data_IF_157538560228
#
_entry.id   IF_157538560228
#
_cell.length_a   1.000
_cell.length_b   1.000
_cell.length_c   1.000
_cell.angle_alpha   90.00
_cell.angle_beta   90.00
_cell.angle_gamma   90.00
#
_symmetry.space_group_name_H-M   'P 1'
#
loop_
_entity.id
_entity.type
_entity.pdbx_description
1 polymer ?
#
# COMPACT_ATOMS: atom_id res chain seq x y z
N UNK A 1 50.37 -61.75 11.70
CA UNK A 1 50.16 -61.21 10.54
C UNK A 1 48.89 -60.56 10.82
N UNK A 2 48.67 -58.83 10.63
CA UNK A 2 47.43 -58.30 10.82
C UNK A 2 47.11 -57.09 9.62
N UNK A 3 46.13 -57.46 9.12
CA UNK A 3 44.95 -56.76 8.05
C UNK A 3 43.74 -56.73 8.35
N UNK A 4 42.81 -55.29 8.51
CA UNK A 4 42.88 -54.34 8.08
C UNK A 4 41.62 -53.46 8.82
N UNK A 5 41.54 -52.19 8.90
CA UNK A 5 40.59 -51.35 9.07
C UNK A 5 41.15 -49.60 8.98
N UNK A 6 41.16 -49.83 7.48
CA UNK A 6 41.36 -48.50 7.07
C UNK A 6 40.34 -48.14 5.99
N UNK A 7 38.96 -48.08 6.11
CA UNK A 7 37.95 -48.00 4.90
C UNK A 7 36.65 -47.48 5.14
N UNK A 8 36.39 -46.24 5.60
CA UNK A 8 35.34 -45.29 5.80
C UNK A 8 35.41 -44.05 5.98
N UNK A 9 35.91 -43.13 5.71
CA UNK A 9 36.09 -41.61 6.09
C UNK A 9 35.70 -40.72 5.53
N UNK A 10 35.74 -41.21 3.91
CA UNK A 10 35.96 -40.91 2.37
C UNK A 10 34.23 -40.37 1.87
N UNK A 11 33.28 -41.28 2.53
CA UNK A 11 31.22 -41.60 1.99
C UNK A 11 30.74 -40.52 2.05
N UNK A 12 31.17 -39.45 3.55
CA UNK A 12 30.36 -38.60 4.72
C UNK A 12 30.21 -37.03 4.02
N UNK A 13 31.38 -36.98 3.19
CA UNK A 13 31.53 -35.90 2.66
C UNK A 13 30.52 -35.24 1.45
N UNK A 14 30.16 -36.53 0.52
CA UNK A 14 29.27 -35.95 -1.19
C UNK A 14 28.11 -35.77 -0.48
N UNK A 15 27.17 -36.24 0.42
CA UNK A 15 25.50 -35.92 0.53
C UNK A 15 24.97 -34.39 0.78
N UNK A 16 26.09 -33.74 1.51
CA UNK A 16 25.61 -32.04 1.88
C UNK A 16 25.75 -31.16 0.51
N UNK A 17 26.39 -31.43 -0.55
CA UNK A 17 26.73 -30.57 -1.73
C UNK A 17 25.13 -31.05 -2.44
N UNK A 18 24.73 -31.75 -2.53
CA UNK A 18 23.46 -31.85 -3.50
C UNK A 18 22.54 -31.12 -2.89
N UNK A 19 22.41 -30.53 -1.50
CA UNK A 19 21.00 -29.78 -1.62
C UNK A 19 20.93 -28.25 -1.34
N UNK A 20 21.83 -27.78 -2.50
CA UNK A 20 22.25 -26.56 -2.53
C UNK A 20 21.86 -25.45 -3.83
N UNK A 21 21.26 -26.72 -4.86
CA UNK A 21 21.61 -26.35 -5.82
C UNK A 21 20.13 -25.96 -6.75
N UNK A 22 19.35 -26.79 -6.23
CA UNK A 22 17.39 -26.61 -6.64
C UNK A 22 16.61 -25.36 -6.07
N UNK A 23 17.42 -24.19 -5.56
CA UNK A 23 16.83 -23.29 -4.95
C UNK A 23 17.15 -21.61 -5.88
N UNK A 24 17.28 -21.60 -7.17
CA UNK A 24 17.71 -20.88 -8.09
C UNK A 24 16.68 -20.03 -9.21
N UNK A 25 15.33 -20.64 -9.53
CA UNK A 25 14.51 -20.29 -10.13
C UNK A 25 13.52 -20.14 -9.52
N UNK A 26 12.77 -19.45 -8.31
CA UNK A 26 12.13 -18.98 -7.22
C UNK A 26 12.35 -17.78 -7.88
N UNK A 27 12.51 -17.15 -9.20
CA UNK A 27 12.81 -15.18 -8.79
C UNK A 27 11.23 -14.84 -8.69
N UNK A 28 11.07 -14.20 -7.10
CA UNK A 28 9.68 -14.31 -6.59
C UNK A 28 9.40 -12.95 -7.85
N UNK A 29 8.13 -12.87 -8.49
CA UNK A 29 7.99 -11.53 -8.75
C UNK A 29 7.32 -10.55 -8.10
N UNK A 30 8.65 -10.09 -7.13
CA UNK A 30 8.72 -9.23 -5.97
C UNK A 30 7.74 -7.77 -6.34
N UNK A 31 6.83 -7.31 -5.64
CA UNK A 31 6.01 -6.61 -5.46
C UNK A 31 5.84 -5.40 -4.37
N UNK A 32 5.89 -4.53 -4.60
CA UNK A 32 6.05 -3.68 -3.47
C UNK A 32 4.93 -2.82 -3.28
N UNK A 33 4.04 -3.21 -2.10
CA UNK A 33 3.04 -2.25 -1.81
C UNK A 33 3.40 -1.13 -1.21
N UNK A 34 3.22 0.30 -1.12
CA UNK A 34 3.18 1.13 -0.92
C UNK A 34 2.10 1.57 -0.18
N UNK A 35 2.46 2.62 1.10
CA UNK A 35 1.45 2.95 2.19
C UNK A 35 1.46 4.71 1.55
N UNK A 36 0.10 4.95 1.32
CA UNK A 36 -0.20 6.34 1.67
C UNK A 36 -0.72 7.03 2.51
N UNK A 37 -0.33 8.35 2.67
CA UNK A 37 -1.07 8.72 4.02
C UNK A 37 -1.34 9.95 4.07
N UNK A 38 -2.44 10.57 3.94
CA UNK A 38 -3.26 12.10 4.03
C UNK A 38 -3.71 12.46 5.13
N UNK A 39 -3.71 14.04 5.67
CA UNK A 39 -4.63 14.94 6.78
C UNK A 39 -5.24 15.97 6.36
N UNK A 40 -6.07 16.67 5.39
CA UNK A 40 -6.36 17.90 5.11
C UNK A 40 -8.00 18.55 6.01
N UNK A 41 -8.07 19.72 5.75
CA UNK A 41 -9.59 20.18 5.65
C UNK A 41 -10.33 19.31 4.61
N UNK A 42 -11.72 19.28 4.31
CA UNK A 42 -12.26 18.38 3.14
C UNK A 42 -12.14 20.05 1.86
N UNK A 43 -12.70 21.18 2.61
CA UNK A 43 -12.65 21.89 2.01
C UNK A 43 -14.59 22.67 1.92
N UNK A 44 -14.19 24.24 1.57
CA UNK A 44 -15.37 24.84 1.36
C UNK A 44 -16.75 24.29 1.57
N UNK A 45 -17.04 22.59 0.40
CA UNK A 45 -18.15 21.83 0.63
C UNK A 45 -18.73 21.44 2.31
N UNK A 46 -17.66 21.69 3.08
CA UNK A 46 -17.93 20.95 4.36
C UNK A 46 -16.65 21.69 5.28
N UNK A 47 -17.24 22.95 5.31
CA UNK A 47 -16.55 23.73 6.30
C UNK A 47 -15.88 23.27 7.54
N UNK A 48 -16.35 22.24 7.98
CA UNK A 48 -15.97 21.87 9.59
C UNK A 48 -15.27 20.69 9.48
N UNK A 49 -15.36 19.98 8.11
CA UNK A 49 -14.89 18.71 7.95
C UNK A 49 -13.94 18.39 7.75
N UNK A 50 -12.87 17.53 8.65
CA UNK A 50 -11.68 17.25 8.41
C UNK A 50 -11.87 15.60 7.62
N UNK A 51 -10.59 15.49 6.90
CA UNK A 51 -10.61 13.96 6.56
C UNK A 51 -9.23 13.49 6.32
N UNK A 52 -9.05 12.61 7.04
CA UNK A 52 -7.45 11.86 6.65
C UNK A 52 -7.98 10.48 6.45
N UNK A 53 -6.86 10.03 5.42
CA UNK A 53 -6.98 8.58 4.89
C UNK A 53 -5.31 7.84 5.13
N UNK A 54 -5.65 6.55 5.21
CA UNK A 54 -4.40 5.68 4.29
C UNK A 54 -4.97 4.69 3.74
N UNK A 55 -4.26 4.73 2.07
CA UNK A 55 -4.24 3.78 1.49
C UNK A 55 -3.22 3.11 0.82
N UNK A 56 -3.75 1.95 0.36
CA UNK A 56 -2.36 0.69 -0.39
C UNK A 56 -2.49 0.92 -1.53
N UNK A 57 -1.14 0.96 -2.13
CA UNK A 57 -1.27 0.82 -3.85
C UNK A 57 -0.23 -0.26 -4.17
N UNK A 58 -0.63 -1.00 -5.21
CA UNK A 58 -0.02 -2.22 -5.55
C UNK A 58 1.11 -1.98 -7.12
N UNK A 59 2.40 -1.87 -6.79
CA UNK A 59 3.54 -1.58 -7.70
C UNK A 59 4.46 -2.61 -8.39
N UNK A 60 4.28 -3.37 -9.87
CA UNK A 60 4.96 -3.99 -10.26
C UNK A 60 6.18 -4.18 -9.95
N UNK A 61 7.69 -4.33 -9.31
CA UNK A 61 9.00 -3.75 -9.20
C UNK A 61 9.86 -3.71 -10.75
N UNK A 62 9.21 -4.57 -11.79
CA UNK A 62 9.91 -4.08 -13.04
C UNK A 62 9.14 -2.29 -13.19
N UNK A 63 8.54 -2.06 -12.70
CA UNK A 63 8.15 -0.14 -13.06
C UNK A 63 8.64 0.38 -12.11
N UNK A 64 9.15 -0.39 -10.69
CA UNK A 64 10.16 0.87 -10.32
C UNK A 64 11.90 0.92 -10.56
N UNK A 65 12.27 0.12 -11.54
CA UNK A 65 12.81 0.46 -11.84
C UNK A 65 12.87 1.57 -12.86
N UNK A 66 11.80 2.08 -13.13
CA UNK A 66 11.82 2.96 -14.47
C UNK A 66 11.76 3.93 -13.66
N UNK A 67 11.92 5.99 -14.22
CA UNK A 67 11.18 6.84 -13.70
C UNK A 67 10.93 7.94 -14.38
N UNK A 68 9.92 8.49 -13.91
CA UNK A 68 8.98 9.43 -14.09
C UNK A 68 7.65 8.46 -14.47
N UNK A 69 6.92 9.43 -15.29
CA UNK A 69 5.06 8.51 -15.47
C UNK A 69 5.52 7.14 -16.33
N UNK A 70 4.97 6.24 -15.37
CA UNK A 70 4.87 5.22 -16.15
C UNK A 70 3.03 4.48 -15.90
N UNK A 71 2.64 4.41 -17.13
CA UNK A 71 1.03 3.38 -17.52
C UNK A 71 1.19 2.39 -16.60
N UNK A 72 -0.27 2.25 -16.69
CA UNK A 72 -0.46 0.73 -16.63
C UNK A 72 -0.68 0.20 -17.48
N UNK A 73 -0.76 0.39 -18.75
CA UNK A 73 -0.56 -0.55 -20.10
C UNK A 73 1.18 -0.84 -20.38
N UNK A 74 1.65 -0.15 -19.65
CA UNK A 74 3.27 -0.28 -19.73
C UNK A 74 3.77 -1.62 -19.65
N UNK A 75 4.63 -2.14 -20.70
CA UNK A 75 5.43 -3.63 -20.49
C UNK A 75 5.74 -3.83 -19.13
N UNK A 76 6.46 -3.08 -18.35
CA UNK A 76 6.60 -3.59 -16.87
C UNK A 76 5.46 -3.81 -16.01
N UNK A 77 4.30 -3.24 -15.96
CA UNK A 77 2.73 -3.10 -15.20
C UNK A 77 2.02 -4.31 -16.24
N UNK A 78 1.94 -4.25 -17.50
CA UNK A 78 0.68 -5.03 -18.18
C UNK A 78 -0.57 -5.23 -17.23
N UNK A 79 -1.13 -3.82 -17.07
CA UNK A 79 -2.27 -3.66 -16.52
C UNK A 79 -2.38 -4.38 -15.37
N UNK A 80 -1.07 -4.66 -13.84
CA UNK A 80 -0.95 -4.65 -12.84
C UNK A 80 -1.05 -3.89 -11.80
N UNK A 81 -1.00 -2.87 -11.89
CA UNK A 81 -0.91 -1.71 -11.26
C UNK A 81 -2.30 -1.57 -10.84
N UNK A 82 -2.36 -1.29 -9.01
CA UNK A 82 -3.68 -1.14 -8.51
C UNK A 82 -3.62 -0.76 -7.63
N UNK A 83 -4.66 -0.50 -7.15
CA UNK A 83 -5.17 0.08 -5.69
C UNK A 83 -5.87 -0.70 -4.69
N UNK A 84 -5.31 -0.84 -3.65
CA UNK A 84 -5.32 -2.02 -3.03
C UNK A 84 -6.52 -2.38 -1.94
N UNK A 85 -6.86 -1.07 -1.32
CA UNK A 85 -7.70 -0.47 -0.02
C UNK A 85 -7.38 0.96 0.66
N UNK A 86 -8.41 1.61 0.90
CA UNK A 86 -8.64 3.01 1.83
C UNK A 86 -8.74 2.91 2.89
N UNK A 87 -8.86 3.40 3.80
CA UNK A 87 -9.81 3.90 5.06
C UNK A 87 -9.47 5.16 5.49
N UNK A 88 -10.38 6.20 5.45
CA UNK A 88 -10.98 7.77 5.41
C UNK A 88 -12.12 7.93 6.70
N UNK A 89 -10.65 8.31 7.29
CA UNK A 89 -11.48 8.77 9.16
C UNK A 89 -12.12 10.08 8.41
N UNK A 90 -13.36 10.30 8.45
CA UNK A 90 -14.00 11.63 8.99
C UNK A 90 -13.80 12.13 10.55
N UNK A 91 -13.59 13.22 10.77
CA UNK A 91 -13.45 14.34 11.97
C UNK A 91 -14.42 15.57 11.74
N UNK A 92 -14.00 16.73 13.05
CA UNK A 92 -14.71 17.45 13.59
C UNK A 92 -13.10 18.54 13.23
N UNK A 93 -13.29 19.94 12.44
CA UNK A 93 -11.75 20.61 12.81
C UNK A 93 -12.11 21.12 14.14
N UNK A 94 -13.24 21.22 14.38
CA UNK A 94 -13.44 22.07 16.21
C UNK A 94 -13.11 21.33 16.72
N UNK A 95 -13.85 20.41 16.56
CA UNK A 95 -13.60 19.06 18.00
C UNK A 95 -13.19 17.54 17.80
N UNK A 96 -12.30 17.78 17.34
CA UNK A 96 -11.22 16.13 16.47
C UNK A 96 -11.08 15.25 17.06
N UNK A 97 -11.06 15.45 18.60
CA UNK A 97 -11.14 14.43 19.45
C UNK A 97 -12.61 13.98 20.07
N UNK A 98 -13.93 14.35 19.44
CA UNK A 98 -14.72 13.77 19.94
C UNK A 98 -15.62 12.71 19.27
N UNK A 99 -15.55 11.20 19.50
CA UNK A 99 -16.27 10.44 18.54
C UNK A 99 -17.65 10.15 17.96
N UNK A 100 -18.39 11.34 18.70
CA UNK A 100 -19.71 11.72 17.97
C UNK A 100 -19.48 12.02 16.56
N UNK A 101 -17.93 13.08 16.28
CA UNK A 101 -18.02 13.64 15.20
C UNK A 101 -17.22 12.47 14.05
N UNK A 102 -16.94 11.67 14.55
CA UNK A 102 -15.86 10.26 13.91
C UNK A 102 -16.44 9.33 13.23
N UNK A 103 -16.43 8.96 12.17
CA UNK A 103 -16.71 8.21 10.83
C UNK A 103 -15.49 7.78 10.28
N UNK A 104 -15.77 6.86 9.99
CA UNK A 104 -14.72 5.70 9.02
C UNK A 104 -14.92 4.55 7.46
N UNK A 105 -14.92 5.43 6.90
CA UNK A 105 -15.19 4.99 5.24
C UNK A 105 -13.93 4.26 4.95
N UNK A 106 -14.51 2.89 4.82
CA UNK A 106 -13.82 1.96 4.10
C UNK A 106 -14.19 1.64 2.62
N UNK A 107 -12.66 1.99 2.07
CA UNK A 107 -12.58 1.55 0.25
C UNK A 107 -12.29 -0.11 0.46
N UNK A 108 -12.61 -0.96 0.77
CA UNK A 108 -11.60 -2.92 0.51
C UNK A 108 -12.36 -3.21 -0.55
N UNK A 109 -12.23 -2.86 -1.78
CA UNK A 109 -12.65 -3.50 -2.66
C UNK A 109 -11.13 -3.02 -3.70
N UNK A 110 -10.19 -3.99 -4.33
CA UNK A 110 -8.91 -3.75 -4.27
C UNK A 110 -9.62 -2.54 -6.18
N UNK A 111 -8.97 -1.74 -6.60
CA UNK A 111 -9.94 -1.05 -7.58
C UNK A 111 -8.04 -0.90 -8.87
N UNK A 112 -8.20 -1.72 -10.16
CA UNK A 112 -7.70 -1.85 -11.29
C UNK A 112 -7.84 -0.56 -12.22
N UNK A 113 -8.48 0.23 -11.43
CA UNK A 113 -8.73 1.71 -12.04
C UNK A 113 -7.42 2.50 -11.83
N UNK A 114 -6.48 2.39 -12.07
CA UNK A 114 -4.92 2.93 -12.40
C UNK A 114 -4.58 3.23 -13.82
N UNK A 115 -4.67 4.21 -13.86
CA UNK A 115 -3.96 5.25 -15.18
C UNK A 115 -2.79 4.88 -15.41
N UNK A 116 -1.62 5.48 -14.14
CA UNK A 116 -0.41 6.10 -14.26
C UNK A 116 -0.07 5.97 -12.88
N UNK A 117 1.20 5.84 -12.55
CA UNK A 117 1.84 5.92 -11.57
C UNK A 117 3.46 7.03 -11.56
N UNK A 118 4.01 7.83 -10.90
CA UNK A 118 4.93 8.32 -11.01
C UNK A 118 6.02 7.58 -9.76
N UNK A 119 7.18 7.31 -10.58
CA UNK A 119 8.45 7.14 -9.86
C UNK A 119 9.58 8.18 -10.23
N UNK A 120 10.32 8.13 -8.87
CA UNK A 120 11.09 9.09 -8.41
C UNK A 120 11.88 8.69 -7.45
N UNK A 121 13.35 8.48 -8.33
CA UNK A 121 14.60 7.45 -7.54
C UNK A 121 13.80 6.11 -7.26
N UNK A 122 13.31 5.48 -7.96
CA UNK A 122 12.75 4.19 -7.91
C UNK A 122 11.89 4.05 -6.81
N UNK A 123 11.41 5.09 -6.59
CA UNK A 123 10.10 4.77 -5.00
C UNK A 123 8.94 5.45 -5.77
N UNK A 124 7.93 4.89 -5.73
CA UNK A 124 6.27 5.70 -5.90
C UNK A 124 6.24 6.84 -4.94
N UNK A 125 6.13 8.22 -6.20
CA UNK A 125 5.98 9.38 -5.74
C UNK A 125 4.52 10.16 -6.08
N UNK A 126 3.43 9.26 -7.04
CA UNK A 126 2.03 9.86 -7.19
C UNK A 126 1.80 8.61 -7.68
N UNK A 127 0.34 8.75 -7.46
CA UNK A 127 -1.24 7.73 -8.39
C UNK A 127 -1.67 8.81 -8.83
N UNK A 128 -2.63 8.26 -10.40
CA UNK A 128 -3.53 8.79 -10.96
C UNK A 128 -3.96 7.31 -11.19
N UNK A 129 -5.81 7.14 -10.04
CA UNK A 129 -6.40 6.48 -10.05
C UNK A 129 -7.53 6.27 -9.36
N UNK A 130 -8.53 6.23 -9.19
CA UNK A 130 -9.97 5.86 -8.29
C UNK A 130 -10.70 4.84 -7.82
N UNK A 131 -11.09 4.69 -7.00
CA UNK A 131 -12.70 3.54 -6.63
C UNK A 131 -13.15 3.93 -7.92
N UNK A 132 -14.23 2.94 -8.34
CA UNK A 132 -15.06 2.77 -9.06
C UNK A 132 -16.29 2.70 -8.60
N UNK A 133 -16.70 2.90 -7.43
CA UNK A 133 -17.74 2.93 -6.35
C UNK A 133 -17.92 4.15 -4.88
N UNK A 134 -18.91 3.84 -5.04
CA UNK A 134 -19.18 5.35 -4.10
C UNK A 134 -19.50 4.57 -2.80
N UNK A 135 -19.51 5.12 -1.54
CA UNK A 135 -19.25 4.78 -0.31
C UNK A 135 -20.18 6.43 0.89
N UNK A 136 -21.37 5.34 1.13
CA UNK A 136 -22.24 6.55 1.97
C UNK A 136 -21.66 7.08 3.07
N UNK A 137 -21.77 8.20 3.49
CA UNK A 137 -21.79 8.82 4.46
C UNK A 137 -22.85 8.60 5.67
N UNK A 138 -22.56 8.29 7.32
CA UNK A 138 -23.84 8.42 8.23
C UNK A 138 -23.55 9.92 8.98
N UNK A 139 -22.46 10.02 8.88
CA UNK A 139 -21.92 10.97 9.70
C UNK A 139 -22.52 12.63 9.15
N UNK A 140 -23.35 13.42 9.81
CA UNK A 140 -24.60 14.61 9.21
C UNK A 140 -23.40 15.89 9.37
N UNK A 141 -22.16 16.15 9.75
CA UNK A 141 -21.32 17.14 9.47
C UNK A 141 -20.45 17.05 8.02
N UNK A 142 -20.28 15.68 7.68
CA UNK A 142 -19.93 15.30 6.16
C UNK A 142 -21.51 14.82 5.14
N UNK A 143 -23.24 15.33 5.66
CA UNK A 143 -24.14 15.51 4.93
C UNK A 143 -24.95 14.04 5.01
N UNK A 144 -24.38 13.31 5.51
CA UNK A 144 -24.89 12.31 6.15
C UNK A 144 -26.97 12.12 6.25
N UNK A 145 -27.51 11.51 6.29
CA UNK A 145 -27.17 10.27 5.32
C UNK A 145 -27.77 10.44 4.25
N UNK A 146 -27.36 11.24 3.24
CA UNK A 146 -27.85 11.69 1.74
C UNK A 146 -26.22 11.59 1.13
N UNK A 147 -25.37 11.80 1.30
CA UNK A 147 -24.26 11.93 1.13
C UNK A 147 -22.95 10.87 0.83
N UNK A 148 -22.53 10.62 -0.59
CA UNK A 148 -21.99 9.40 -1.18
C UNK A 148 -20.34 10.41 -1.64
N UNK A 149 -19.46 9.26 -0.98
CA UNK A 149 -18.17 9.93 -1.22
C UNK A 149 -17.24 8.65 -2.39
N UNK A 150 -16.31 8.90 -2.89
CA UNK A 150 -15.83 8.43 -4.57
C UNK A 150 -14.41 8.83 -3.71
N UNK A 151 -13.55 7.99 -3.48
CA UNK A 151 -11.92 8.32 -3.77
C UNK A 151 -10.89 8.33 -4.74
N UNK A 152 -10.03 9.20 -4.93
CA UNK A 152 -9.75 9.18 -6.36
C UNK A 152 -7.91 9.84 -5.77
N UNK A 153 -6.90 9.83 -6.33
CA UNK A 153 -5.85 10.06 -6.48
C UNK A 153 -5.32 10.87 -7.87
N UNK A 154 -4.70 11.98 -7.49
CA UNK A 154 -3.75 12.23 -8.76
C UNK A 154 -2.55 12.77 -8.55
N UNK A 155 -1.66 12.30 -9.11
CA UNK A 155 -0.11 12.45 -8.74
C UNK A 155 -0.07 12.13 -7.08
N UNK A 156 0.63 13.15 -6.20
CA UNK A 156 0.34 13.45 -5.09
C UNK A 156 -0.27 13.59 -3.95
N UNK A 157 -2.12 13.73 -4.62
CA UNK A 157 -2.36 14.42 -3.99
C UNK A 157 -4.10 13.27 -3.82
N UNK A 158 -4.74 13.03 -3.03
CA UNK A 158 -5.87 12.47 -2.69
C UNK A 158 -6.81 13.71 -3.06
N UNK A 159 -7.76 13.33 -3.65
CA UNK A 159 -9.30 14.16 -3.92
C UNK A 159 -10.55 13.12 -3.46
N UNK A 160 -11.03 13.47 -3.07
CA UNK A 160 -12.76 12.77 -2.96
C UNK A 160 -14.19 13.56 -3.39
N UNK A 161 -14.61 13.02 -4.40
CA UNK A 161 -15.69 13.02 -4.87
C UNK A 161 -17.16 12.97 -3.81
N UNK A 162 -17.94 14.00 -3.61
CA UNK A 162 -18.88 14.31 -2.78
C UNK A 162 -20.13 13.90 -3.76
N UNK A 163 -21.27 13.04 -3.85
CA UNK A 163 -22.41 13.29 -4.47
C UNK A 163 -23.57 13.49 -3.20
N UNK A 164 -24.43 14.59 -2.93
CA UNK A 164 -25.84 14.60 -2.12
C UNK A 164 -26.93 14.60 -2.26
N UNK A 165 -27.97 13.94 -1.88
CA UNK A 165 -29.61 14.26 -2.58
C UNK A 165 -30.41 14.24 -1.62
N UNK A 166 -30.14 15.65 -0.69
CA UNK A 166 -31.08 15.78 0.76
C UNK A 166 -32.24 15.81 0.04
N UNK A 167 -33.53 14.85 0.94
CA UNK A 167 -34.60 14.93 1.01
C UNK A 167 -35.50 16.00 0.42
N UNK A 168 -35.21 17.10 0.53
CA UNK A 168 -36.21 17.83 -0.02
C UNK A 168 -35.38 19.24 -0.93
N UNK A 169 -34.52 18.78 -1.32
CA UNK A 169 -33.06 19.88 -2.00
C UNK A 169 -32.85 18.91 -3.06
N UNK A 170 -32.34 19.48 -4.15
CA UNK A 170 -31.32 19.68 -5.49
C UNK A 170 -30.34 18.70 -5.40
N UNK A 171 -30.22 18.12 -6.01
CA UNK A 171 -28.94 17.02 -5.97
C UNK A 171 -27.35 17.97 -5.97
N UNK A 172 -26.81 18.12 -5.51
CA UNK A 172 -25.30 18.71 -5.20
C UNK A 172 -24.29 17.55 -5.38
N UNK A 173 -23.10 17.76 -6.23
CA UNK A 173 -21.70 17.41 -6.21
C UNK A 173 -20.67 18.62 -6.33
N UNK A 174 -19.53 17.64 -6.09
CA UNK A 174 -18.14 18.38 -6.14
C UNK A 174 -16.82 17.31 -5.93
N UNK A 175 -15.91 18.00 -5.32
CA UNK A 175 -14.91 17.76 -4.99
C UNK A 175 -13.97 18.26 -3.81
N UNK A 176 -13.56 17.70 -3.04
CA UNK A 176 -12.60 18.03 -2.27
C UNK A 176 -11.80 19.24 -2.23
N UNK A 177 -10.78 20.25 -2.03
CA UNK A 177 -9.97 21.32 -2.46
C UNK A 177 -8.65 20.24 -2.21
N UNK A 178 -8.30 20.69 -3.38
CA UNK A 178 -6.88 20.51 -3.59
C UNK A 178 -5.78 21.03 -3.04
N UNK A 179 -6.19 22.51 -2.12
CA UNK A 179 -4.82 23.33 -2.00
C UNK A 179 -6.11 23.87 -0.12
N UNK A 180 -6.80 23.24 0.65
CA UNK A 180 -6.89 23.69 1.60
C UNK A 180 -6.37 24.93 2.41
N UNK A 181 -6.64 25.20 3.15
CA UNK A 181 -6.02 26.92 4.15
C UNK A 181 -5.43 25.76 4.74
N UNK A 182 -5.37 24.72 5.63
CA UNK A 182 -4.08 23.74 6.35
C UNK A 182 -3.22 22.95 5.65
N UNK A 183 -2.98 22.91 4.19
CA UNK A 183 -1.97 22.38 3.51
C UNK A 183 -2.39 21.19 2.44
N UNK A 184 -1.50 20.95 1.69
CA UNK A 184 -2.20 20.05 0.30
C UNK A 184 -2.43 18.75 1.05
N UNK A 185 -3.70 17.67 0.43
CA UNK A 185 -3.64 16.44 0.30
C UNK A 185 -2.59 15.65 0.31
N UNK A 186 -1.20 15.97 0.54
CA UNK A 186 0.09 15.29 0.33
C UNK A 186 -0.06 14.26 0.59
N UNK A 187 0.59 13.02 -0.79
CA UNK A 187 0.22 11.86 0.08
C UNK A 187 1.76 11.46 0.41
N UNK A 188 2.32 11.04 1.69
CA UNK A 188 3.64 10.35 2.08
C UNK A 188 3.53 8.90 1.18
N UNK A 189 4.16 8.85 0.59
CA UNK A 189 4.66 6.94 -0.09
C UNK A 189 5.55 6.35 0.73
N UNK A 190 5.47 5.48 1.33
CA UNK A 190 5.96 4.55 2.12
C UNK A 190 5.81 3.12 1.90
N UNK A 191 7.21 2.81 1.36
CA UNK A 191 7.44 1.20 0.85
C UNK A 191 7.12 0.01 1.99
N UNK A 192 6.02 -0.67 2.18
CA UNK A 192 5.49 -1.65 3.45
C UNK A 192 6.45 -2.70 2.99
N UNK A 193 7.31 -3.29 4.28
CA UNK A 193 8.13 -3.77 3.89
C UNK A 193 7.63 -5.49 3.63
N UNK A 194 7.90 -6.13 3.19
CA UNK A 194 7.25 -7.60 2.64
C UNK A 194 7.42 -8.33 4.00
N UNK A 195 6.60 -9.28 4.86
CA UNK A 195 6.92 -9.62 5.82
C UNK A 195 7.77 -10.87 5.44
N UNK A 196 7.69 -11.72 4.44
CA UNK A 196 8.75 -12.52 4.28
C UNK A 196 9.91 -11.85 4.39
N UNK A 197 10.44 -10.88 4.13
CA UNK A 197 11.85 -10.30 3.79
C UNK A 197 12.35 -10.53 5.41
N UNK A 198 11.59 -10.12 6.68
CA UNK A 198 12.00 -10.37 8.05
C UNK A 198 12.12 -11.60 8.48
N UNK A 199 10.82 -13.07 8.14
CA UNK A 199 10.86 -14.31 8.30
C UNK A 199 12.21 -15.17 7.45
N UNK A 200 12.47 -14.68 6.17
CA UNK A 200 13.87 -15.33 5.83
C UNK A 200 15.03 -14.27 6.29
N UNK A 201 15.44 -13.41 6.94
CA UNK A 201 16.45 -12.92 7.33
C UNK A 201 16.59 -13.78 9.31
N UNK A 202 15.52 -13.95 9.78
CA UNK A 202 15.48 -14.24 11.04
C UNK A 202 15.69 -16.34 10.79
N UNK A 203 15.31 -16.40 9.72
CA UNK A 203 15.76 -18.01 9.50
C UNK A 203 16.75 -17.98 8.73
N UNK A 204 18.05 -17.36 7.97
CA UNK A 204 19.21 -16.98 8.05
C UNK A 204 20.20 -16.64 9.22
N UNK A 205 19.88 -16.18 10.23
CA UNK A 205 20.64 -15.85 11.19
C UNK A 205 20.36 -17.00 12.28
N UNK A 206 18.91 -17.39 12.18
CA UNK A 206 19.09 -18.97 13.00
C UNK A 206 19.89 -20.33 12.75
N UNK A 207 19.74 -20.46 11.06
CA UNK A 207 20.76 -20.96 10.28
C UNK A 207 22.25 -20.64 11.04
N UNK A 208 22.69 -19.29 10.71
CA UNK A 208 24.12 -19.44 10.93
C UNK A 208 24.58 -19.41 13.01
N UNK A 209 23.46 -18.85 13.59
CA UNK A 209 23.36 -19.23 14.90
C UNK A 209 23.46 -21.02 15.47
N UNK A 210 22.87 -21.77 14.51
CA UNK A 210 23.15 -22.88 14.73
C UNK A 210 24.38 -23.57 13.93
N UNK A 211 24.92 -23.08 12.74
CA UNK A 211 26.49 -23.53 12.57
C UNK A 211 27.43 -22.77 13.89
N UNK A 212 27.70 -21.72 14.13
CA UNK A 212 28.23 -21.16 14.80
C UNK A 212 28.75 -22.41 16.28
N UNK A 213 26.98 -22.69 16.87
CA UNK A 213 27.07 -23.60 17.90
C UNK A 213 27.59 -25.06 18.09
N UNK A 214 27.51 -25.59 16.64
CA UNK A 214 28.58 -26.59 16.37
C UNK A 214 29.42 -26.70 16.08
N UNK A 215 30.15 -25.03 15.73
CA UNK A 215 31.80 -25.19 15.70
C UNK A 215 32.47 -25.13 17.09
N UNK A 216 31.93 -24.92 18.32
CA UNK A 216 32.53 -24.81 19.85
C UNK A 216 32.59 -26.15 20.58
N UNK A 217 32.08 -27.00 19.98
CA UNK A 217 31.54 -28.43 20.39
C UNK A 217 32.97 -29.71 19.86
#
# INVERSE_FOLDING_TARGET
MTTGFAINAKRCAAAAALAAVTLTCATSANAIVYRGAWDPAFGAAFPDLGWKGEASFYVPDACLALSGTVLNTDPCSSGGMSILSADVDFYSLSDPGNPAYQETLSFAMPSTAVISMTVTDHTLSGVDGTFLYWVPSTLPIAGGPYTDFQLFFKTDVAGMFYFSHPENGPPTWGVSDYNPPDGKPLIIFTPVPEPGTYALMFAGLAAIGFVARRRQR
#
